data_IF_347508401299
#
_entry.id   IF_347508401299
#
_cell.length_a   1.000
_cell.length_b   1.000
_cell.length_c   1.000
_cell.angle_alpha   90.00
_cell.angle_beta   90.00
_cell.angle_gamma   90.00
#
_symmetry.space_group_name_H-M   'P 1'
#
loop_
_entity.id
_entity.type
_entity.pdbx_description
1 polymer ?
#
# COMPACT_ATOMS: atom_id res chain seq x y z
N UNK A 1 -9.31 -13.49 17.56
CA UNK A 1 -10.06 -13.74 17.84
C UNK A 1 -11.49 -14.25 17.15
N UNK A 2 -11.70 -13.59 15.72
CA UNK A 2 -12.35 -14.01 14.49
C UNK A 2 -12.62 -15.11 13.95
N UNK A 3 -10.99 -15.76 13.24
CA UNK A 3 -11.07 -16.44 12.38
C UNK A 3 -11.47 -18.03 12.94
N UNK A 4 -10.93 -18.27 14.38
CA UNK A 4 -11.25 -19.81 15.28
C UNK A 4 -12.74 -19.53 15.17
N UNK A 5 -13.60 -18.75 15.66
CA UNK A 5 -14.73 -19.11 15.70
C UNK A 5 -15.72 -19.30 14.28
N UNK A 6 -15.02 -18.56 13.14
CA UNK A 6 -14.98 -18.77 11.65
C UNK A 6 -15.31 -20.04 11.47
N UNK A 7 -14.09 -20.47 11.84
CA UNK A 7 -13.71 -21.90 11.28
C UNK A 7 -14.57 -22.86 11.97
N UNK A 8 -15.05 -22.84 13.70
CA UNK A 8 -15.48 -23.80 14.05
C UNK A 8 -17.59 -23.70 13.90
N UNK A 9 -17.36 -22.86 13.18
CA UNK A 9 -19.07 -22.78 12.70
C UNK A 9 -18.77 -23.46 11.02
N UNK A 10 -18.46 -23.32 10.35
CA UNK A 10 -17.71 -23.91 9.49
C UNK A 10 -18.07 -25.57 9.27
N UNK A 11 -16.81 -25.78 10.36
CA UNK A 11 -16.89 -27.47 10.38
C UNK A 11 -18.35 -28.12 11.09
N UNK A 12 -19.02 -27.26 11.83
CA UNK A 12 -20.37 -27.54 12.80
C UNK A 12 -21.06 -28.10 11.62
N UNK A 13 -21.47 -26.46 10.78
CA UNK A 13 -22.04 -27.13 9.27
C UNK A 13 -21.92 -27.76 8.45
N UNK A 14 -20.95 -28.14 8.26
CA UNK A 14 -20.36 -29.58 7.30
C UNK A 14 -20.72 -30.60 8.24
N UNK A 15 -20.19 -30.88 9.73
CA UNK A 15 -20.20 -31.68 10.32
C UNK A 15 -22.36 -31.97 9.93
N UNK A 16 -22.89 -31.37 10.54
CA UNK A 16 -24.36 -31.48 11.08
C UNK A 16 -24.96 -31.67 9.37
N UNK A 17 -24.47 -31.30 8.50
CA UNK A 17 -24.51 -31.61 7.24
C UNK A 17 -24.09 -33.23 6.36
N UNK A 18 -23.00 -33.78 7.15
CA UNK A 18 -22.66 -35.29 7.30
C UNK A 18 -23.27 -36.01 7.94
N UNK A 19 -24.12 -35.53 9.10
CA UNK A 19 -25.02 -36.17 10.68
C UNK A 19 -25.95 -36.34 9.59
N UNK A 20 -26.18 -35.70 9.20
CA UNK A 20 -27.74 -35.34 8.32
C UNK A 20 -27.79 -36.45 6.98
N UNK A 21 -26.64 -36.15 6.44
CA UNK A 21 -26.55 -37.75 5.26
C UNK A 21 -26.31 -38.87 5.41
N UNK A 22 -26.13 -38.95 7.04
CA UNK A 22 -25.83 -40.39 7.65
C UNK A 22 -27.06 -40.71 7.84
N UNK A 23 -28.10 -39.79 8.54
CA UNK A 23 -29.58 -40.27 8.89
C UNK A 23 -30.57 -40.61 7.96
N UNK A 24 -30.37 -39.92 6.79
CA UNK A 24 -31.05 -39.84 5.74
C UNK A 24 -31.03 -41.68 4.57
N UNK A 25 -29.53 -42.00 4.92
CA UNK A 25 -29.39 -43.26 4.33
C UNK A 25 -29.56 -44.46 5.42
N UNK A 26 -29.62 -43.92 6.90
CA UNK A 26 -29.81 -45.21 7.56
C UNK A 26 -31.06 -45.28 8.27
N UNK A 27 -31.67 -44.01 8.45
CA UNK A 27 -32.73 -43.09 8.95
C UNK A 27 -34.49 -44.47 8.17
N UNK A 28 -34.18 -44.35 6.70
CA UNK A 28 -35.47 -45.23 6.14
C UNK A 28 -35.02 -46.65 6.19
N UNK A 29 -33.96 -46.99 6.59
CA UNK A 29 -33.83 -48.84 6.76
C UNK A 29 -33.66 -49.09 8.38
N UNK A 30 -34.51 -48.43 9.24
CA UNK A 30 -34.76 -48.33 10.70
C UNK A 30 -33.00 -48.83 11.61
N UNK A 31 -31.86 -48.51 10.86
CA UNK A 31 -30.70 -48.35 11.38
C UNK A 31 -30.19 -47.86 12.48
N UNK A 32 -30.07 -48.39 13.28
CA UNK A 32 -29.55 -47.67 14.83
C UNK A 32 -27.80 -47.22 14.12
N UNK A 33 -27.37 -45.86 14.15
CA UNK A 33 -26.15 -45.17 14.11
C UNK A 33 -25.10 -46.15 14.68
N UNK A 34 -23.76 -47.16 13.92
CA UNK A 34 -22.79 -47.87 14.20
C UNK A 34 -21.63 -46.67 14.78
N UNK A 35 -20.84 -47.14 15.46
CA UNK A 35 -19.49 -46.67 15.84
C UNK A 35 -18.38 -45.81 14.72
N UNK A 36 -18.90 -46.24 13.11
CA UNK A 36 -18.21 -45.88 12.42
C UNK A 36 -18.93 -44.64 11.62
N UNK A 37 -20.32 -44.20 11.85
CA UNK A 37 -21.10 -43.38 11.61
C UNK A 37 -20.89 -42.11 12.47
N UNK A 38 -20.72 -42.32 13.60
CA UNK A 38 -20.18 -41.46 14.68
C UNK A 38 -18.78 -40.87 14.37
N UNK A 39 -17.66 -42.28 13.79
CA UNK A 39 -16.49 -41.74 13.79
C UNK A 39 -16.20 -41.05 11.97
N UNK A 40 -17.10 -41.18 10.88
CA UNK A 40 -17.09 -40.26 9.76
C UNK A 40 -17.31 -38.94 10.21
N UNK A 41 -19.18 -39.00 11.25
CA UNK A 41 -19.07 -37.25 11.14
C UNK A 41 -17.74 -36.75 12.15
N UNK A 42 -17.37 -37.56 13.17
CA UNK A 42 -16.16 -36.90 13.75
C UNK A 42 -15.59 -36.38 12.62
N UNK A 43 -14.44 -37.03 12.25
CA UNK A 43 -13.47 -37.11 11.18
C UNK A 43 -13.97 -35.99 9.89
N UNK A 44 -14.88 -35.43 9.65
CA UNK A 44 -15.34 -34.82 9.21
C UNK A 44 -15.52 -33.48 9.81
N UNK A 45 -15.63 -33.35 10.81
CA UNK A 45 -15.69 -31.83 11.12
C UNK A 45 -14.09 -31.61 12.12
N UNK A 46 -13.12 -32.96 12.31
CA UNK A 46 -12.00 -32.59 12.67
C UNK A 46 -10.85 -32.85 11.54
N UNK A 47 -11.52 -32.40 10.32
CA UNK A 47 -10.31 -32.55 9.00
C UNK A 47 -10.61 -31.15 8.44
N UNK A 48 -12.62 -30.56 8.42
CA UNK A 48 -12.85 -29.52 7.89
C UNK A 48 -12.21 -28.27 9.15
N UNK A 49 -11.86 -28.34 10.53
CA UNK A 49 -11.57 -27.78 11.16
C UNK A 49 -10.10 -27.40 11.31
N UNK A 50 -9.48 -28.92 11.24
CA UNK A 50 -7.63 -28.53 10.61
C UNK A 50 -7.48 -27.63 9.56
N UNK A 51 -8.20 -28.61 8.53
CA UNK A 51 -8.17 -27.48 7.15
C UNK A 51 -7.99 -25.97 7.05
N UNK A 52 -9.17 -25.45 7.62
CA UNK A 52 -9.40 -24.49 7.68
C UNK A 52 -8.31 -23.32 8.78
N UNK A 53 -8.06 -23.70 9.94
CA UNK A 53 -7.34 -23.61 11.00
C UNK A 53 -5.65 -23.16 9.73
N UNK A 54 -5.08 -23.99 9.63
CA UNK A 54 -4.26 -24.18 8.82
C UNK A 54 -3.76 -23.17 7.42
N UNK A 55 -5.30 -23.08 6.49
CA UNK A 55 -5.18 -22.45 5.61
C UNK A 55 -5.37 -20.81 5.99
N UNK A 56 -6.27 -20.33 7.07
CA UNK A 56 -6.02 -18.94 7.82
C UNK A 56 -4.82 -18.78 8.57
N UNK A 57 -4.30 -19.64 9.11
CA UNK A 57 -2.46 -19.31 9.21
C UNK A 57 -1.55 -19.02 7.83
N UNK A 58 -1.93 -19.93 7.06
CA UNK A 58 -0.97 -19.77 6.02
C UNK A 58 -1.53 -17.97 4.80
N UNK A 59 -2.79 -18.24 4.85
CA UNK A 59 -2.79 -16.64 4.71
C UNK A 59 -2.85 -15.82 4.85
N UNK A 60 -2.93 -15.54 6.96
CA UNK A 60 -1.96 -14.53 7.56
C UNK A 60 -0.51 -14.22 7.03
N UNK A 61 0.10 -15.26 7.17
CA UNK A 61 1.73 -15.39 6.79
C UNK A 61 1.59 -14.55 5.03
N UNK A 62 1.08 -15.13 4.66
CA UNK A 62 0.90 -14.61 2.81
C UNK A 62 0.71 -13.00 2.83
N UNK A 63 -0.54 -12.55 3.72
CA UNK A 63 -0.95 -11.15 3.92
C UNK A 63 0.18 -10.45 4.32
N UNK A 64 0.88 -11.03 5.96
CA UNK A 64 2.21 -10.49 6.14
C UNK A 64 3.19 -10.34 5.49
N UNK A 65 3.95 -10.96 4.82
CA UNK A 65 5.02 -11.11 3.53
C UNK A 65 4.35 -9.97 2.36
N UNK A 66 3.15 -10.07 2.31
CA UNK A 66 3.14 -8.75 1.23
C UNK A 66 2.55 -7.65 1.48
N UNK A 67 2.45 -7.03 2.83
CA UNK A 67 2.24 -5.97 4.05
C UNK A 67 3.31 -5.54 3.91
N UNK A 68 4.89 -6.55 4.66
CA UNK A 68 6.20 -6.32 4.03
C UNK A 68 6.68 -5.72 3.07
N UNK A 69 6.23 -6.22 2.07
CA UNK A 69 7.10 -6.08 0.59
C UNK A 69 6.18 -4.54 0.09
N UNK A 70 4.91 -4.41 0.69
CA UNK A 70 4.48 -3.15 0.28
C UNK A 70 5.13 -1.91 1.16
N UNK A 71 5.92 -2.40 2.23
CA UNK A 71 6.86 -1.52 3.36
C UNK A 71 8.03 -1.47 2.57
N UNK A 72 8.61 -1.85 1.93
CA UNK A 72 10.20 -1.76 1.21
C UNK A 72 9.55 -0.50 0.39
N UNK A 73 10.44 0.17 0.43
CA UNK A 73 10.69 1.11 -0.83
C UNK A 73 11.50 0.69 -1.67
N UNK A 74 11.07 0.77 -3.16
CA UNK A 74 11.58 0.55 -4.33
C UNK A 74 12.75 1.61 -4.29
N UNK A 75 14.23 1.17 -4.98
CA UNK A 75 15.11 2.05 -5.45
C UNK A 75 14.28 3.28 -6.52
N UNK A 76 15.18 4.59 -6.46
CA UNK A 76 15.01 5.05 -7.62
C UNK A 76 15.44 4.90 -8.72
N UNK A 77 15.16 3.95 -9.29
CA UNK A 77 15.36 3.33 -11.07
C UNK A 77 14.91 3.87 -11.83
N UNK A 78 15.44 3.92 -13.16
CA UNK A 78 14.41 4.59 -14.49
C UNK A 78 14.55 6.00 -13.85
N UNK A 79 15.33 6.98 -13.59
CA UNK A 79 15.03 8.00 -13.03
C UNK A 79 15.63 8.90 -13.60
N UNK A 80 15.60 9.96 -14.25
CA UNK A 80 16.04 11.63 -15.49
C UNK A 80 16.08 12.48 -14.03
N UNK A 81 17.45 12.49 -13.85
CA UNK A 81 16.69 14.15 -12.92
C UNK A 81 17.07 15.13 -14.07
N UNK A 82 16.34 15.83 -13.59
CA UNK A 82 16.38 17.18 -14.42
C UNK A 82 16.77 18.17 -14.06
N UNK A 83 16.59 18.06 -12.33
CA UNK A 83 17.05 19.32 -11.53
C UNK A 83 17.31 18.83 -10.35
N UNK A 84 18.43 19.43 -9.70
CA UNK A 84 18.95 19.30 -8.10
C UNK A 84 20.10 17.94 -8.78
N UNK A 85 20.77 17.70 -7.85
CA UNK A 85 21.68 16.65 -7.90
C UNK A 85 20.81 15.19 -8.40
N UNK A 86 21.33 14.56 -8.68
CA UNK A 86 21.22 13.26 -8.84
C UNK A 86 20.57 12.24 -6.80
N UNK A 87 19.92 11.35 -7.34
CA UNK A 87 19.51 11.11 -5.40
C UNK A 87 18.80 9.61 -5.27
N UNK A 88 19.95 8.69 -5.13
CA UNK A 88 19.28 7.34 -4.49
C UNK A 88 18.58 7.34 -3.15
N UNK A 89 17.50 6.13 -2.79
CA UNK A 89 17.33 6.01 -1.33
C UNK A 89 18.98 5.45 -0.54
N UNK A 90 19.08 6.24 0.45
CA UNK A 90 20.15 5.91 1.59
C UNK A 90 19.64 4.95 2.45
N UNK A 91 20.12 4.07 3.46
CA UNK A 91 20.13 3.66 4.60
C UNK A 91 20.50 5.23 5.38
N UNK A 92 19.61 5.08 6.94
CA UNK A 92 20.16 6.58 8.00
C UNK A 92 19.15 7.85 7.34
N UNK A 93 19.06 8.01 5.95
CA UNK A 93 18.16 9.16 5.35
C UNK A 93 16.73 8.91 5.55
N UNK A 94 15.98 10.15 6.05
CA UNK A 94 14.89 10.32 5.57
C UNK A 94 14.57 10.41 4.47
N UNK A 95 13.91 9.73 3.42
CA UNK A 95 13.41 10.50 1.83
C UNK A 95 11.60 10.64 2.03
N UNK A 96 11.20 11.59 1.62
CA UNK A 96 10.08 12.38 1.03
C UNK A 96 10.23 12.49 -0.76
N UNK A 97 9.03 11.72 -0.92
CA UNK A 97 9.24 11.69 -2.57
C UNK A 97 7.74 11.82 -2.90
N UNK A 98 7.39 12.78 -3.65
CA UNK A 98 6.34 13.44 -4.35
C UNK A 98 5.55 12.93 -5.78
N UNK A 99 5.21 12.14 -6.10
CA UNK A 99 4.45 11.95 -7.29
C UNK A 99 3.47 13.25 -7.99
N UNK A 100 3.97 14.09 -8.74
CA UNK A 100 2.72 15.36 -9.84
C UNK A 100 2.95 15.13 -10.56
N UNK A 101 1.64 15.95 -11.69
CA UNK A 101 1.66 15.58 -12.93
C UNK A 101 1.78 17.46 -13.20
N UNK A 102 2.10 18.18 -14.29
CA UNK A 102 2.56 19.58 -14.79
C UNK A 102 0.66 20.09 -14.98
N UNK A 103 0.34 19.26 -15.73
CA UNK A 103 -1.17 19.33 -15.89
C UNK A 103 -2.28 19.73 -14.76
N UNK A 104 -1.81 19.34 -13.62
CA UNK A 104 -2.83 19.54 -12.25
C UNK A 104 -2.41 20.61 -11.80
N UNK A 105 -3.49 21.34 -11.58
CA UNK A 105 -4.06 22.31 -10.41
C UNK A 105 -3.31 22.29 -9.01
N UNK A 106 -4.00 20.58 -8.63
CA UNK A 106 -3.25 20.31 -7.11
C UNK A 106 -1.95 19.71 -6.69
N UNK A 107 -1.46 19.29 -8.16
CA UNK A 107 -0.05 19.15 -8.08
C UNK A 107 0.93 20.27 -8.14
N UNK A 108 0.45 21.57 -8.81
CA UNK A 108 1.13 22.45 -8.44
C UNK A 108 1.44 23.39 -7.09
N UNK A 109 0.12 23.40 -6.31
CA UNK A 109 -0.21 23.97 -4.99
C UNK A 109 0.65 22.85 -4.03
N UNK A 110 0.79 21.40 -4.55
CA UNK A 110 1.49 20.45 -3.54
C UNK A 110 2.92 20.79 -3.48
N UNK A 111 3.28 21.09 -4.92
CA UNK A 111 4.89 21.29 -4.87
C UNK A 111 5.22 22.98 -4.11
N UNK A 112 4.19 23.50 -4.28
CA UNK A 112 4.59 25.05 -3.03
C UNK A 112 4.78 24.24 -1.88
N UNK A 113 3.80 23.66 -1.01
CA UNK A 113 3.75 22.96 -0.42
C UNK A 113 4.74 21.72 0.30
N UNK A 114 5.17 21.24 -0.22
CA UNK A 114 6.78 20.44 -0.92
C UNK A 114 7.93 20.88 -0.44
N UNK A 115 7.99 22.48 -0.99
CA UNK A 115 9.11 23.28 -0.75
C UNK A 115 8.92 23.72 0.41
N UNK A 116 7.55 23.82 1.07
CA UNK A 116 7.32 24.62 2.84
C UNK A 116 7.86 23.83 3.56
N UNK A 117 7.74 22.69 3.46
CA UNK A 117 8.00 21.31 4.46
C UNK A 117 9.77 21.24 4.06
N UNK A 118 10.08 21.10 2.90
CA UNK A 118 11.66 21.05 2.60
C UNK A 118 12.28 22.50 3.62
N UNK A 119 12.04 24.08 3.48
CA UNK A 119 12.31 24.46 4.05
C UNK A 119 12.46 24.41 5.72
N UNK A 120 11.22 24.16 6.60
CA UNK A 120 10.65 23.70 7.28
C UNK A 120 11.62 22.71 8.67
N UNK A 121 12.35 21.70 7.39
CA UNK A 121 12.86 20.30 7.63
C UNK A 121 14.65 20.79 8.23
N UNK A 122 15.11 21.88 8.87
CA UNK A 122 16.57 22.06 8.39
C UNK A 122 17.76 21.12 9.44
N UNK A 123 18.39 21.00 8.39
CA UNK A 123 19.70 20.43 8.84
C UNK A 123 20.17 19.16 8.14
N UNK A 124 19.09 19.04 6.84
CA UNK A 124 19.67 18.06 6.08
C UNK A 124 18.92 16.40 6.38
N UNK A 125 18.01 16.57 7.08
CA UNK A 125 17.87 15.32 8.24
C UNK A 125 16.96 13.87 7.24
N UNK A 126 16.07 15.35 6.28
CA UNK A 126 15.54 14.50 5.06
C UNK A 126 15.71 14.15 3.66
N UNK A 127 15.03 14.25 2.99
CA UNK A 127 15.94 14.06 1.29
C UNK A 127 14.31 14.71 0.71
N UNK A 128 14.33 15.42 -0.42
CA UNK A 128 13.04 15.50 -1.17
C UNK A 128 13.09 15.76 -2.34
N UNK A 129 12.77 14.77 -2.98
CA UNK A 129 12.55 15.08 -4.08
C UNK A 129 11.06 14.24 -4.97
N UNK A 130 10.69 15.33 -6.21
CA UNK A 130 9.61 15.10 -6.59
C UNK A 130 9.71 14.50 -8.20
N UNK A 131 8.64 13.76 -8.27
CA UNK A 131 8.97 12.65 -9.62
C UNK A 131 7.76 13.02 -10.37
N UNK A 132 7.93 12.93 -11.94
CA UNK A 132 6.69 13.33 -12.62
C UNK A 132 6.82 12.30 -13.60
N UNK A 133 5.99 11.51 -14.36
CA UNK A 133 5.72 10.64 -15.87
C UNK A 133 5.69 11.25 -16.92
N UNK A 134 5.96 12.54 -17.09
CA UNK A 134 6.01 13.63 -18.49
C UNK A 134 7.53 13.51 -18.88
N UNK A 135 7.09 13.77 -20.27
CA UNK A 135 8.30 14.27 -20.99
C UNK A 135 9.29 15.43 -20.59
N UNK A 136 10.37 15.82 -21.25
CA UNK A 136 11.25 16.97 -21.05
C UNK A 136 10.37 18.14 -22.04
N UNK A 137 10.02 17.70 -22.76
CA UNK A 137 8.66 18.58 -23.49
C UNK A 137 7.83 19.07 -22.95
N UNK A 138 6.83 17.83 -22.19
CA UNK A 138 5.70 18.58 -21.51
C UNK A 138 6.15 18.93 -20.18
N UNK A 139 7.22 18.90 -19.27
CA UNK A 139 7.94 19.22 -18.30
C UNK A 139 8.09 21.04 -18.79
N UNK A 140 8.82 20.98 -20.01
CA UNK A 140 9.11 22.82 -20.86
C UNK A 140 7.31 23.50 -20.63
N UNK A 141 6.46 22.68 -21.08
CA UNK A 141 5.04 22.92 -21.14
C UNK A 141 4.71 23.96 -20.05
N UNK A 142 5.21 22.96 -18.75
CA UNK A 142 4.63 23.69 -16.92
C UNK A 142 4.72 24.78 -16.91
N UNK A 143 5.50 25.57 -17.97
CA UNK A 143 5.79 26.73 -17.19
C UNK A 143 4.49 27.82 -18.36
N UNK A 144 4.56 27.61 -19.31
CA UNK A 144 3.58 27.73 -20.56
C UNK A 144 2.23 27.76 -19.82
N UNK A 145 1.77 27.08 -19.16
CA UNK A 145 0.57 26.33 -19.15
C UNK A 145 0.21 26.97 -17.50
N UNK A 146 1.25 27.54 -16.75
CA UNK A 146 1.13 27.55 -15.14
C UNK A 146 1.34 28.96 -15.34
N UNK A 147 1.63 29.96 -15.92
CA UNK A 147 1.96 31.63 -15.74
C UNK A 147 1.06 31.95 -15.68
N UNK A 148 0.13 31.47 -16.08
CA UNK A 148 -1.65 32.33 -15.58
C UNK A 148 -2.22 32.04 -14.27
N UNK A 149 -1.71 30.72 -13.57
CA UNK A 149 -2.55 30.50 -12.66
C UNK A 149 -1.24 31.12 -11.17
N UNK A 150 -2.73 31.18 -10.33
CA UNK A 150 -2.08 31.88 -8.93
C UNK A 150 -1.45 31.08 -8.04
N UNK A 151 -0.84 29.66 -8.26
CA UNK A 151 -0.25 28.93 -7.73
C UNK A 151 1.10 28.23 -8.52
N UNK A 152 1.39 29.03 -9.35
CA UNK A 152 2.55 28.94 -10.48
C UNK A 152 3.70 29.65 -9.52
N UNK A 153 4.82 28.94 -9.87
CA UNK A 153 6.21 28.89 -9.67
C UNK A 153 7.02 28.22 -10.60
N UNK A 154 7.86 28.44 -11.09
CA UNK A 154 8.95 28.11 -11.88
C UNK A 154 9.36 26.99 -10.99
N UNK A 155 9.38 26.05 -11.79
CA UNK A 155 10.26 24.58 -11.45
C UNK A 155 11.23 24.79 -10.88
N UNK A 156 12.62 25.56 -11.45
CA UNK A 156 13.77 26.00 -11.01
C UNK A 156 13.73 27.51 -9.66
N UNK A 157 12.76 27.46 -9.42
CA UNK A 157 12.81 28.48 -8.02
C UNK A 157 12.39 27.09 -7.08
N UNK A 158 12.24 25.79 -6.91
CA UNK A 158 11.74 24.91 -6.03
C UNK A 158 13.56 24.91 -5.40
N UNK A 159 13.74 24.09 -4.51
CA UNK A 159 15.15 23.94 -4.04
C UNK A 159 15.49 22.17 -3.82
N UNK A 160 14.25 21.34 -3.80
CA UNK A 160 14.60 19.95 -4.07
C UNK A 160 14.86 19.35 -5.30
N UNK A 161 15.07 18.13 -5.55
CA UNK A 161 15.45 17.61 -6.62
C UNK A 161 14.33 17.52 -7.22
N UNK A 162 14.10 17.14 -8.94
CA UNK A 162 13.02 17.28 -9.50
C UNK A 162 13.33 16.00 -10.79
N UNK A 163 12.97 14.90 -10.84
CA UNK A 163 12.86 13.71 -11.89
C UNK A 163 12.15 13.45 -12.45
N UNK A 164 12.29 12.77 -14.19
CA UNK A 164 11.63 12.50 -14.94
C UNK A 164 11.15 11.10 -15.11
N UNK A 165 10.50 10.08 -14.64
CA UNK A 165 10.34 8.46 -14.50
C UNK A 165 9.34 8.08 -15.78
N UNK A 166 9.77 6.45 -15.95
CA UNK A 166 9.18 5.89 -17.39
C UNK A 166 7.89 5.37 -16.88
N UNK A 167 7.16 5.23 -15.97
CA UNK A 167 6.14 4.73 -14.99
C UNK A 167 6.79 3.19 -14.24
N UNK A 168 7.94 3.41 -14.62
CA UNK A 168 8.53 2.06 -12.96
C UNK A 168 7.88 2.73 -11.88
N UNK A 169 8.50 3.74 -11.60
CA UNK A 169 8.50 4.40 -10.46
C UNK A 169 6.41 4.44 -9.76
N UNK A 170 6.22 5.02 -10.64
CA UNK A 170 4.39 5.03 -10.91
C UNK A 170 3.83 3.72 -10.34
N UNK A 171 4.59 2.49 -10.78
CA UNK A 171 4.00 1.28 -10.77
C UNK A 171 4.18 0.62 -9.14
N UNK A 172 5.89 0.75 -9.02
CA UNK A 172 6.32 0.66 -7.89
C UNK A 172 5.77 1.39 -6.36
N UNK A 173 5.50 2.91 -6.51
CA UNK A 173 4.54 3.67 -5.53
C UNK A 173 3.14 3.54 -5.56
N UNK A 174 2.52 4.04 -6.69
CA UNK A 174 1.46 4.68 -6.82
C UNK A 174 0.26 3.49 -6.91
N UNK A 175 0.67 2.80 -7.86
CA UNK A 175 0.00 1.22 -7.79
C UNK A 175 0.07 0.18 -7.04
N UNK A 176 1.46 0.05 -6.61
CA UNK A 176 1.62 -0.79 -5.30
C UNK A 176 0.34 -0.53 -3.55
N UNK A 177 0.37 0.86 -3.59
CA UNK A 177 -0.32 1.21 -2.58
C UNK A 177 -1.84 1.71 -3.06
N UNK A 178 -2.12 1.52 -4.22
CA UNK A 178 -3.20 1.53 -4.48
C UNK A 178 -3.80 3.05 -4.73
N UNK A 179 -3.23 4.03 -4.87
CA UNK A 179 -2.74 5.31 -5.02
C UNK A 179 -3.15 6.00 -6.91
N UNK A 180 -4.41 6.21 -6.85
CA UNK A 180 -4.61 5.87 -8.23
C UNK A 180 -4.85 7.71 -8.75
N UNK A 181 -3.94 8.50 -8.29
CA UNK A 181 -4.02 10.02 -8.77
C UNK A 181 -2.90 10.68 -8.15
N UNK A 182 -2.51 11.54 -8.49
CA UNK A 182 -1.25 12.44 -8.56
C UNK A 182 -2.20 14.36 -7.97
N UNK A 183 -1.10 14.45 -7.05
CA UNK A 183 -0.42 14.21 -6.58
C UNK A 183 -0.34 13.39 -4.89
N UNK A 184 0.90 12.41 -4.98
CA UNK A 184 0.90 11.77 -3.82
C UNK A 184 2.12 11.88 -3.09
N UNK A 185 2.23 12.21 -2.01
CA UNK A 185 3.27 12.06 -1.01
C UNK A 185 3.90 10.51 -0.41
N UNK A 186 5.05 10.04 -0.57
CA UNK A 186 5.48 8.85 0.47
C UNK A 186 6.34 9.66 0.98
N UNK A 187 6.81 9.19 2.30
CA UNK A 187 7.56 9.72 3.55
C UNK A 187 8.43 8.13 3.53
N UNK A 188 9.81 7.60 3.12
CA UNK A 188 10.75 6.71 3.21
C UNK A 188 11.59 6.82 4.06
N UNK A 189 11.43 6.24 5.46
CA UNK A 189 12.14 6.28 6.11
C UNK A 189 13.53 5.21 6.31
N UNK A 190 14.60 6.38 7.50
CA UNK A 190 15.73 5.57 7.23
C UNK A 190 16.02 4.37 6.97
N UNK A 191 15.47 2.91 7.40
CA UNK A 191 15.18 1.77 7.27
C UNK A 191 14.89 1.44 5.82
N UNK A 192 14.84 2.59 4.55
CA UNK A 192 14.01 2.57 3.30
C UNK A 192 12.71 1.90 3.54
N UNK A 193 12.04 1.86 4.13
CA UNK A 193 10.41 1.52 4.48
C UNK A 193 9.91 2.83 4.22
N UNK A 194 8.68 2.58 3.35
CA UNK A 194 7.55 3.23 3.26
C UNK A 194 6.97 3.27 4.36
N UNK A 195 6.50 4.57 5.47
CA UNK A 195 6.04 4.75 6.55
C UNK A 195 4.51 5.50 6.54
N UNK A 196 4.48 6.65 5.73
CA UNK A 196 3.30 6.83 5.26
C UNK A 196 3.33 7.59 3.80
N UNK A 197 2.15 7.32 3.06
CA UNK A 197 1.51 8.00 1.74
C UNK A 197 0.29 8.66 1.89
N UNK A 198 0.29 9.73 1.28
CA UNK A 198 -1.20 10.35 0.87
C UNK A 198 -0.88 12.05 0.33
N UNK A 199 -1.94 12.61 -0.03
CA UNK A 199 -2.27 13.92 -0.31
C UNK A 199 -1.45 14.77 0.68
N UNK A 200 -0.80 15.43 -0.16
CA UNK A 200 -0.21 16.78 0.80
C UNK A 200 -1.10 17.91 1.50
N UNK A 201 -2.47 18.06 0.66
CA UNK A 201 -3.45 19.13 1.14
C UNK A 201 -4.57 18.74 1.29
N UNK A 202 -4.79 17.14 1.74
CA UNK A 202 -5.60 16.59 2.48
C UNK A 202 -5.73 17.26 3.93
N UNK A 203 -6.69 17.77 4.53
CA UNK A 203 -7.22 18.27 5.86
C UNK A 203 -7.29 16.98 6.41
N UNK A 204 -6.07 16.23 7.07
CA UNK A 204 -6.01 14.86 7.65
C UNK A 204 -5.02 14.70 8.54
N UNK A 205 -4.00 15.28 8.07
CA UNK A 205 -2.44 14.95 9.16
C UNK A 205 -2.41 15.80 10.17
N UNK A 206 -3.32 15.11 11.05
CA UNK A 206 -3.14 15.10 12.69
C UNK A 206 -2.00 14.27 12.90
N UNK A 207 -0.81 15.45 13.28
CA UNK A 207 0.62 15.43 13.80
C UNK A 207 0.68 14.57 14.79
N UNK A 208 0.38 12.89 15.33
CA UNK A 208 0.54 12.15 16.15
C UNK A 208 1.21 12.96 17.47
N UNK A 209 0.76 13.41 18.71
CA UNK A 209 0.74 13.88 19.79
C UNK A 209 1.97 13.10 20.39
N UNK A 210 3.25 12.88 19.77
CA UNK A 210 3.79 11.95 21.13
C UNK A 210 3.79 12.26 22.25
N UNK A 211 3.74 11.50 23.49
CA UNK A 211 2.68 11.94 25.06
C UNK A 211 4.49 12.33 25.69
#
# INVERSE_FOLDING_TARGET
>A
MGTTRSAALQALALGALAAYLTYAFTGPLGLAWQLKDYAFVLAVVGAVFYNRKTTAKYDALVQAEFDRRKQHASALEHVEFVRGPGVQLERNKVTCLLFFGTWCDKSRAALKEFERLRKAITHGAAQFVALTQESREELAAYEVKGRNTSDFQELDAFSFTIGIEDGHMSKEYLVKHDACHVPQLFVISKSTSVLWHGNLQSKGVEVPRIP
#
